data_IF_701745136393
#
_entry.id   IF_701745136393
#
_cell.length_a   1.000
_cell.length_b   1.000
_cell.length_c   1.000
_cell.angle_alpha   90.00
_cell.angle_beta   90.00
_cell.angle_gamma   90.00
#
_symmetry.space_group_name_H-M   'P 1'
#
loop_
_entity.id
_entity.type
_entity.pdbx_description
1 polymer ?
#
# COMPACT_ATOMS: atom_id res chain seq x y z
N UNK A 1 -21.71 -23.10 -15.14
CA UNK A 1 -20.47 -22.55 -14.64
C UNK A 1 -19.67 -21.64 -15.55
N UNK A 2 -19.64 -20.48 -14.86
CA UNK A 2 -18.97 -19.13 -15.46
C UNK A 2 -17.56 -19.55 -16.00
N UNK A 3 -17.08 -19.09 -16.84
CA UNK A 3 -15.84 -19.06 -17.07
C UNK A 3 -14.90 -18.21 -16.62
N UNK A 4 -13.16 -18.19 -16.62
CA UNK A 4 -12.39 -17.31 -16.07
C UNK A 4 -12.65 -15.45 -17.11
N UNK A 5 -13.01 -16.15 -18.04
CA UNK A 5 -13.12 -15.09 -19.33
C UNK A 5 -14.40 -14.52 -18.62
N UNK A 6 -15.73 -14.56 -18.85
CA UNK A 6 -16.84 -14.34 -18.18
C UNK A 6 -16.61 -13.54 -16.79
N UNK A 7 -15.68 -13.86 -16.21
CA UNK A 7 -15.47 -13.21 -14.92
C UNK A 7 -14.76 -12.01 -14.81
N UNK A 8 -13.73 -12.30 -15.78
CA UNK A 8 -12.72 -11.31 -16.28
C UNK A 8 -13.79 -10.16 -16.78
N UNK A 9 -14.38 -10.41 -17.90
CA UNK A 9 -14.91 -9.48 -18.61
C UNK A 9 -16.37 -8.61 -17.83
N UNK A 10 -16.94 -9.23 -16.67
CA UNK A 10 -18.03 -8.84 -16.18
C UNK A 10 -17.27 -7.71 -14.98
N UNK A 11 -16.05 -8.36 -14.48
CA UNK A 11 -15.39 -7.00 -13.36
C UNK A 11 -14.76 -5.89 -14.43
N UNK A 12 -14.10 -5.91 -16.17
CA UNK A 12 -14.00 -4.65 -16.27
C UNK A 12 -15.32 -4.37 -16.77
N UNK A 13 -15.94 -4.62 -16.73
CA UNK A 13 -17.74 -3.87 -17.28
C UNK A 13 -18.10 -3.12 -16.03
N UNK A 14 -17.81 -4.16 -14.77
CA UNK A 14 -18.19 -3.63 -13.36
C UNK A 14 -17.49 -2.17 -13.05
N UNK A 15 -16.13 -2.20 -13.48
CA UNK A 15 -15.20 -1.29 -13.14
C UNK A 15 -15.21 0.24 -13.88
N UNK A 16 -15.67 -0.47 -15.54
CA UNK A 16 -16.26 0.52 -15.93
C UNK A 16 -17.09 1.28 -16.24
N UNK A 17 -18.13 0.56 -15.74
CA UNK A 17 -19.19 1.31 -15.00
C UNK A 17 -19.23 2.14 -13.74
N UNK A 18 -19.02 1.60 -12.80
CA UNK A 18 -18.09 2.28 -11.68
C UNK A 18 -17.73 4.04 -11.43
N UNK A 19 -16.29 3.74 -12.36
CA UNK A 19 -15.64 4.21 -12.71
C UNK A 19 -15.58 5.33 -14.19
N UNK A 20 -16.01 5.19 -14.73
CA UNK A 20 -16.16 5.62 -16.37
C UNK A 20 -14.84 5.71 -17.05
N UNK A 21 -13.95 4.80 -16.87
CA UNK A 21 -12.61 4.46 -17.51
C UNK A 21 -12.59 2.86 -17.66
N UNK A 22 -11.24 2.53 -18.96
CA UNK A 22 -11.11 1.44 -19.06
C UNK A 22 -10.11 0.46 -18.34
N UNK A 23 -10.64 -0.97 -18.04
CA UNK A 23 -10.19 -1.54 -17.07
C UNK A 23 -9.12 -2.82 -18.24
N UNK A 24 -8.31 -3.85 -18.18
CA UNK A 24 -7.90 -4.91 -18.29
C UNK A 24 -7.70 -6.21 -17.49
N UNK A 25 -8.33 -7.13 -17.85
CA UNK A 25 -8.21 -8.52 -16.54
C UNK A 25 -7.06 -8.60 -17.04
N UNK A 26 -6.49 -8.97 -15.57
CA UNK A 26 -4.83 -9.70 -15.87
C UNK A 26 -5.18 -11.58 -15.60
N UNK A 27 -5.76 -12.08 -14.70
CA UNK A 27 -6.50 -12.67 -14.16
C UNK A 27 -7.61 -13.12 -13.07
N UNK A 28 -8.10 -15.07 -12.93
CA UNK A 28 -8.74 -15.11 -11.91
C UNK A 28 -7.87 -16.18 -10.81
N UNK A 29 -8.33 -15.09 -9.31
CA UNK A 29 -7.63 -15.90 -8.45
C UNK A 29 -8.71 -15.90 -7.24
N UNK A 30 -8.96 -17.54 -6.76
CA UNK A 30 -10.30 -17.59 -5.97
C UNK A 30 -11.63 -16.75 -5.88
N UNK A 31 -11.95 -16.09 -5.51
CA UNK A 31 -13.34 -15.71 -5.26
C UNK A 31 -13.02 -13.87 -5.97
N UNK A 32 -11.80 -13.80 -6.94
CA UNK A 32 -11.45 -12.07 -7.00
C UNK A 32 -10.76 -12.67 -8.57
N UNK A 33 -11.12 -11.22 -9.28
CA UNK A 33 -10.57 -10.73 -10.62
C UNK A 33 -9.78 -9.80 -10.47
N UNK A 34 -7.99 -9.94 -11.29
CA UNK A 34 -7.32 -9.08 -10.71
C UNK A 34 -7.00 -8.27 -11.82
N UNK A 35 -7.14 -6.88 -11.72
CA UNK A 35 -7.60 -5.96 -13.10
C UNK A 35 -6.40 -4.51 -12.70
N UNK A 36 -6.02 -4.05 -14.04
CA UNK A 36 -5.34 -2.35 -13.49
C UNK A 36 -6.18 -1.65 -14.79
N UNK A 37 -6.77 -0.28 -14.67
CA UNK A 37 -6.72 0.32 -15.42
C UNK A 37 -5.66 0.68 -16.35
N UNK A 38 -6.24 1.16 -17.67
CA UNK A 38 -5.45 0.99 -18.75
C UNK A 38 -4.42 1.87 -19.04
N UNK A 39 -4.50 3.35 -18.03
CA UNK A 39 -3.65 3.74 -18.26
C UNK A 39 -2.53 3.89 -16.51
N UNK A 40 -2.66 2.54 -15.76
CA UNK A 40 -1.40 2.51 -14.81
C UNK A 40 -1.16 1.05 -15.37
N UNK A 41 -1.18 0.43 -16.01
CA UNK A 41 -0.75 -1.01 -15.79
C UNK A 41 -0.22 -1.85 -14.97
N UNK A 42 0.55 -0.94 -13.84
CA UNK A 42 1.21 -1.13 -12.59
C UNK A 42 0.08 -1.14 -11.72
N UNK A 43 -1.10 -1.16 -11.54
CA UNK A 43 -1.70 -0.96 -10.73
C UNK A 43 -2.50 -2.44 -10.49
N UNK A 44 -2.63 -3.18 -9.26
CA UNK A 44 -3.23 -4.44 -9.20
C UNK A 44 -4.24 -4.27 -8.38
N UNK A 45 -5.18 -3.47 -8.87
CA UNK A 45 -6.95 -3.67 -8.48
C UNK A 45 -7.31 -5.12 -8.03
N UNK A 46 -7.74 -5.24 -6.85
CA UNK A 46 -8.23 -6.41 -6.38
C UNK A 46 -10.10 -5.89 -6.94
N UNK A 47 -11.02 -6.89 -7.60
CA UNK A 47 -12.43 -6.99 -7.25
C UNK A 47 -12.83 -8.40 -6.94
N UNK A 48 -13.00 -8.79 -6.00
CA UNK A 48 -13.84 -9.98 -5.23
C UNK A 48 -15.17 -9.79 -5.95
N UNK A 49 -15.62 -11.19 -5.76
CA UNK A 49 -16.86 -11.46 -6.62
C UNK A 49 -17.51 -12.52 -5.56
N UNK A 50 -18.83 -12.51 -5.32
CA UNK A 50 -20.10 -13.47 -4.80
C UNK A 50 -20.49 -14.00 -5.50
N UNK A 51 -21.45 -14.91 -5.76
CA UNK A 51 -22.46 -15.66 -6.23
C UNK A 51 -23.22 -16.35 -5.25
N UNK A 52 -24.81 -15.44 -5.05
CA UNK A 52 -25.37 -15.95 -4.78
C UNK A 52 -26.86 -16.20 -5.29
N UNK A 53 -27.45 -17.41 -5.41
CA UNK A 53 -28.73 -17.13 -5.77
C UNK A 53 -29.06 -16.96 -7.25
N UNK A 54 -27.87 -17.01 -8.23
CA UNK A 54 -27.65 -16.58 -9.46
C UNK A 54 -27.19 -15.51 -10.15
N UNK A 55 -26.81 -14.71 -8.78
CA UNK A 55 -26.66 -13.15 -9.01
C UNK A 55 -25.31 -12.98 -8.61
N UNK A 56 -24.42 -12.83 -9.50
CA UNK A 56 -22.96 -12.11 -8.98
C UNK A 56 -22.76 -10.06 -9.02
N UNK A 57 -22.34 -10.41 -7.54
CA UNK A 57 -21.96 -9.11 -7.05
C UNK A 57 -20.22 -8.80 -7.31
N UNK A 58 -19.76 -7.69 -7.03
CA UNK A 58 -18.61 -7.47 -7.29
C UNK A 58 -18.42 -6.37 -6.43
N UNK A 59 -16.75 -6.52 -6.05
CA UNK A 59 -16.51 -5.54 -5.03
C UNK A 59 -14.94 -5.15 -4.69
N UNK A 60 -14.88 -3.41 -5.00
CA UNK A 60 -13.58 -3.04 -5.45
C UNK A 60 -12.51 -2.45 -4.47
N UNK A 61 -11.30 -2.56 -4.45
CA UNK A 61 -10.05 -1.62 -3.70
C UNK A 61 -10.05 -0.79 -4.62
N UNK A 62 -9.95 0.19 -6.02
CA UNK A 62 -9.26 0.67 -6.24
C UNK A 62 -9.53 2.47 -6.03
N UNK A 63 -10.16 2.45 -5.42
CA UNK A 63 -9.90 4.04 -4.87
C UNK A 63 -9.23 4.12 -4.20
N UNK A 64 -8.15 3.24 -3.38
CA UNK A 64 -7.03 3.40 -2.67
C UNK A 64 -5.81 3.69 -3.55
N UNK A 65 -6.17 3.26 -4.53
CA UNK A 65 -4.73 3.55 -5.80
C UNK A 65 -5.37 5.06 -5.79
N UNK A 66 -6.82 5.47 -6.18
CA UNK A 66 -6.86 7.09 -6.44
C UNK A 66 -6.21 8.10 -5.44
N UNK A 67 -6.24 7.04 -4.64
CA UNK A 67 -6.16 8.37 -3.19
C UNK A 67 -4.13 8.13 -3.05
N UNK A 68 -3.84 7.01 -3.46
CA UNK A 68 -1.87 6.84 -3.08
C UNK A 68 -1.34 8.34 -3.03
N UNK A 69 -1.21 8.40 -4.24
CA UNK A 69 -0.53 10.00 -4.62
C UNK A 69 -0.69 11.47 -2.96
N UNK A 70 -1.71 11.25 -3.12
CA UNK A 70 -2.60 12.27 -1.79
C UNK A 70 -2.08 12.03 -0.70
N UNK A 71 -1.99 10.56 -0.76
CA UNK A 71 -1.75 9.98 0.87
C UNK A 71 -0.28 9.75 0.96
N UNK A 72 0.20 9.71 -0.13
CA UNK A 72 1.77 9.55 -0.06
C UNK A 72 2.40 10.63 0.38
N UNK A 73 1.78 11.98 -0.33
CA UNK A 73 2.44 13.32 0.02
C UNK A 73 2.00 14.04 1.35
N UNK A 74 0.98 13.35 1.86
CA UNK A 74 0.83 14.01 3.04
C UNK A 74 1.69 13.43 4.32
N UNK A 75 1.92 11.76 3.91
CA UNK A 75 2.68 11.04 4.90
C UNK A 75 4.44 11.41 4.68
N UNK A 76 4.88 11.50 3.90
CA UNK A 76 6.34 12.32 3.13
C UNK A 76 6.15 13.41 3.98
N UNK A 77 5.51 14.65 4.09
CA UNK A 77 5.72 16.24 4.75
C UNK A 77 5.46 15.78 6.23
N UNK A 78 5.02 14.53 6.96
CA UNK A 78 4.73 14.23 8.18
C UNK A 78 5.82 13.77 8.66
N UNK A 79 6.97 12.87 7.49
CA UNK A 79 7.90 12.25 8.12
C UNK A 79 9.28 12.48 7.55
N UNK A 80 9.12 13.70 6.92
CA UNK A 80 10.41 14.67 6.01
C UNK A 80 11.29 15.64 7.54
N UNK A 81 10.60 15.65 8.62
CA UNK A 81 11.47 16.03 9.85
C UNK A 81 12.12 15.11 10.70
N UNK A 82 11.76 14.03 10.49
CA UNK A 82 12.41 12.72 10.94
C UNK A 82 14.10 12.26 9.84
N UNK A 83 13.25 11.83 8.89
CA UNK A 83 14.18 11.51 7.75
C UNK A 83 15.27 12.39 7.03
N UNK A 84 14.76 13.46 6.95
CA UNK A 84 15.41 14.18 5.87
C UNK A 84 14.98 13.75 4.32
N UNK A 85 15.09 14.00 3.22
CA UNK A 85 14.84 13.63 2.08
C UNK A 85 14.58 11.95 2.18
N UNK A 86 13.55 11.43 2.08
CA UNK A 86 13.00 9.76 1.87
C UNK A 86 12.09 9.83 1.05
N UNK A 87 11.66 8.67 0.58
CA UNK A 87 10.34 8.16 -0.07
C UNK A 87 9.42 7.53 0.42
N UNK A 88 8.15 7.62 -0.05
CA UNK A 88 6.79 7.48 0.44
C UNK A 88 6.20 6.17 -0.61
N UNK A 89 5.80 5.25 -0.10
CA UNK A 89 4.73 4.23 -0.88
C UNK A 89 4.07 3.59 -0.45
N UNK A 90 2.72 3.81 -0.69
CA UNK A 90 1.42 3.52 -0.24
C UNK A 90 0.74 1.98 -1.09
N UNK A 91 0.90 0.96 -0.29
CA UNK A 91 0.23 -0.34 -1.10
C UNK A 91 -1.03 -0.22 -0.72
N UNK A 92 -2.24 -0.02 -1.07
CA UNK A 92 -3.79 -0.65 -0.98
C UNK A 92 -3.56 -1.98 -0.54
N UNK A 93 -4.40 -2.54 0.42
CA UNK A 93 -4.85 -3.63 0.84
C UNK A 93 -5.51 -4.84 -0.40
N UNK A 94 -5.11 -5.49 -1.13
CA UNK A 94 -6.26 -6.69 -1.42
C UNK A 94 -7.54 -6.96 -0.74
N UNK A 95 -8.33 -6.35 -0.09
CA UNK A 95 -9.53 -6.20 0.33
C UNK A 95 -10.70 -5.48 -0.03
N UNK A 96 -11.82 -5.90 -0.97
CA UNK A 96 -12.90 -4.76 -1.10
C UNK A 96 -12.90 -3.55 -0.12
N UNK A 97 -12.93 -2.27 -0.46
CA UNK A 97 -14.16 -1.41 -0.05
C UNK A 97 -15.58 -1.21 0.14
N UNK A 98 -15.67 -0.27 0.69
CA UNK A 98 -17.50 -0.28 0.41
C UNK A 98 -17.86 0.23 -1.03
N UNK A 99 -18.44 -0.45 -1.40
CA UNK A 99 -19.50 -0.28 -2.31
C UNK A 99 -19.52 0.80 -2.87
N UNK A 100 -20.37 1.88 -2.20
CA UNK A 100 -20.54 2.96 -2.40
C UNK A 100 -19.92 4.08 -2.61
N UNK A 101 -18.18 3.83 -2.43
CA UNK A 101 -17.17 4.50 -2.97
C UNK A 101 -16.82 4.53 -4.34
N UNK A 102 -16.63 5.83 -4.90
CA UNK A 102 -16.20 5.93 -5.69
C UNK A 102 -15.30 6.94 -5.61
N UNK A 103 -14.92 7.95 -7.15
CA UNK A 103 -13.68 8.52 -7.47
C UNK A 103 -13.69 10.03 -6.37
N UNK A 104 -15.04 10.19 -6.07
CA UNK A 104 -15.27 12.00 -5.45
C UNK A 104 -14.87 11.17 -3.68
N UNK A 105 -14.68 10.08 -3.08
CA UNK A 105 -14.22 9.73 -2.02
C UNK A 105 -12.53 10.57 -1.53
N UNK A 106 -13.08 11.44 -0.53
CA UNK A 106 -11.93 11.95 -0.14
C UNK A 106 -10.73 11.07 0.71
N UNK A 107 -9.61 11.51 0.99
CA UNK A 107 -8.34 11.04 1.33
C UNK A 107 -8.47 10.49 2.64
N UNK A 108 -8.75 11.35 3.58
CA UNK A 108 -9.25 11.21 5.07
C UNK A 108 -10.22 9.52 5.27
N UNK A 109 -11.57 9.85 4.25
CA UNK A 109 -12.21 8.46 4.23
C UNK A 109 -11.98 7.62 3.68
N UNK A 110 -10.92 7.45 2.84
CA UNK A 110 -9.83 6.33 2.75
C UNK A 110 -9.36 5.84 3.42
N UNK A 111 -8.52 6.68 4.21
CA UNK A 111 -7.49 6.76 5.18
C UNK A 111 -8.07 6.28 6.25
N UNK A 112 -9.19 6.44 6.69
CA UNK A 112 -9.84 5.91 8.27
C UNK A 112 -10.29 4.40 7.95
N UNK A 113 -10.32 4.07 6.87
CA UNK A 113 -10.56 2.48 7.31
C UNK A 113 -9.56 1.41 7.48
N UNK A 114 -8.04 2.03 7.39
CA UNK A 114 -6.93 1.28 7.95
C UNK A 114 -6.39 0.25 6.47
N UNK A 115 -6.83 0.81 5.58
CA UNK A 115 -6.93 -0.68 4.13
C UNK A 115 -5.70 -0.01 3.38
N UNK A 116 -4.39 0.07 3.85
CA UNK A 116 -2.78 0.23 3.05
C UNK A 116 -2.03 0.41 4.03
N UNK A 117 -0.64 -0.34 3.60
CA UNK A 117 0.86 -0.60 4.30
C UNK A 117 1.36 0.82 3.75
N UNK A 118 2.72 1.30 4.51
CA UNK A 118 3.02 2.64 4.35
C UNK A 118 4.71 2.25 4.80
N UNK A 119 5.07 2.65 2.89
CA UNK A 119 6.65 2.40 3.41
C UNK A 119 7.19 3.46 3.06
N UNK A 120 8.66 3.97 4.07
CA UNK A 120 9.06 4.78 3.99
C UNK A 120 10.60 4.21 3.58
N UNK A 121 11.03 4.67 2.76
CA UNK A 121 12.85 4.67 2.48
C UNK A 121 13.48 5.53 3.03
N UNK A 122 14.56 5.45 3.38
CA UNK A 122 15.54 6.29 3.73
C UNK A 122 16.70 6.12 3.73
N UNK A 123 18.03 7.34 3.28
CA UNK A 123 19.11 7.29 3.54
C UNK A 123 19.64 7.91 4.34
N UNK A 124 19.30 8.07 5.95
CA UNK A 124 19.69 8.45 6.84
C UNK A 124 20.11 7.66 7.60
N UNK A 125 21.24 8.31 8.18
CA UNK A 125 22.25 6.97 9.09
C UNK A 125 21.27 6.15 10.06
N UNK A 126 21.59 4.80 10.14
CA UNK A 126 20.58 4.17 11.17
C UNK A 126 21.66 3.61 12.50
N UNK A 127 21.75 5.04 12.87
CA UNK A 127 22.31 4.91 14.66
C UNK A 127 20.71 5.72 15.65
N UNK A 128 19.99 6.02 15.17
CA UNK A 128 18.75 6.41 15.78
C UNK A 128 17.39 5.71 15.56
N UNK A 129 17.73 4.66 14.88
CA UNK A 129 16.90 3.94 14.43
C UNK A 129 15.06 3.65 15.01
N UNK A 130 15.48 3.03 16.00
CA UNK A 130 14.10 2.86 17.08
C UNK A 130 13.46 3.89 17.69
N UNK A 131 14.50 5.08 17.88
CA UNK A 131 14.05 6.51 18.20
C UNK A 131 12.95 7.81 17.05
N UNK A 132 13.61 7.12 16.22
CA UNK A 132 13.26 7.91 15.04
C UNK A 132 11.59 7.28 14.97
N UNK A 133 11.65 5.73 14.67
CA UNK A 133 10.54 4.66 14.10
C UNK A 133 9.57 5.21 15.64
N UNK A 134 9.91 5.42 16.89
CA UNK A 134 8.77 5.77 17.93
C UNK A 134 8.61 7.11 17.16
N UNK A 135 8.73 8.21 17.01
CA UNK A 135 8.51 9.22 16.31
C UNK A 135 6.95 9.35 15.34
N UNK A 136 7.64 8.66 14.69
CA UNK A 136 7.06 8.90 13.64
C UNK A 136 5.39 7.22 13.75
N UNK A 137 5.73 6.97 14.50
CA UNK A 137 4.64 5.99 14.97
C UNK A 137 3.59 7.43 15.63
N UNK A 138 4.54 7.84 16.68
CA UNK A 138 3.66 9.01 17.22
C UNK A 138 3.03 10.02 16.52
N UNK A 139 3.29 10.22 15.48
CA UNK A 139 2.87 11.37 14.26
C UNK A 139 2.00 10.55 13.70
N UNK A 140 1.90 9.05 13.26
CA UNK A 140 0.77 8.60 12.72
C UNK A 140 -0.67 8.54 13.95
N UNK A 141 -0.28 8.08 15.14
CA UNK A 141 -1.29 8.31 16.19
C UNK A 141 -1.73 9.33 16.18
N UNK A 142 -0.57 10.70 16.14
CA UNK A 142 -1.31 12.40 16.79
C UNK A 142 -1.96 12.53 15.40
N UNK A 143 -2.18 12.23 14.22
CA UNK A 143 -2.78 12.53 12.89
C UNK A 143 -3.82 11.88 12.87
N UNK A 144 -4.33 11.23 13.58
CA UNK A 144 -5.15 9.48 13.76
C UNK A 144 -5.01 9.07 11.89
N UNK A 145 -3.73 8.61 11.74
CA UNK A 145 -3.78 7.95 10.59
C UNK A 145 -3.72 6.23 11.06
N UNK A 146 -4.56 6.05 10.34
CA UNK A 146 -5.02 4.64 10.68
C UNK A 146 -4.27 3.58 9.42
N UNK A 147 -2.68 3.41 9.19
CA UNK A 147 -1.86 2.11 8.53
C UNK A 147 -2.24 0.97 8.86
N UNK A 148 -2.20 0.04 8.33
CA UNK A 148 -2.18 -1.31 8.75
C UNK A 148 -0.69 -1.78 9.18
N UNK A 149 0.01 -1.46 8.11
CA UNK A 149 2.02 -2.05 8.60
C UNK A 149 2.31 -0.87 8.07
N UNK A 150 3.25 -0.07 8.97
CA UNK A 150 4.28 0.81 8.62
C UNK A 150 5.58 0.21 8.64
N UNK A 151 6.75 0.60 7.70
CA UNK A 151 7.68 -0.10 7.57
C UNK A 151 8.57 1.22 7.61
N UNK A 152 9.49 1.29 8.00
CA UNK A 152 10.88 2.36 7.52
C UNK A 152 12.04 1.40 7.32
N UNK A 153 12.80 1.56 5.51
CA UNK A 153 13.71 1.20 5.10
C UNK A 153 14.96 1.73 4.84
N UNK A 154 16.21 1.28 5.49
CA UNK A 154 17.51 2.31 5.03
C UNK A 154 18.35 1.56 4.29
N UNK A 155 18.50 2.78 3.12
CA UNK A 155 19.16 2.44 1.58
C UNK A 155 20.22 2.96 1.76
N UNK A 156 21.10 3.15 0.57
CA UNK A 156 22.37 3.72 0.62
C UNK A 156 21.31 4.97 -0.40
N UNK A 157 21.90 5.96 -0.43
CA UNK A 157 21.64 7.44 -1.03
C UNK A 157 21.30 7.71 -2.25
N UNK A 158 22.44 6.98 -3.03
CA UNK A 158 22.74 6.52 -4.44
C UNK A 158 21.22 5.63 -5.17
N UNK A 159 20.97 4.54 -4.02
CA UNK A 159 19.88 4.09 -4.61
C UNK A 159 18.74 4.64 -3.97
N UNK A 160 18.54 5.34 -2.88
CA UNK A 160 17.57 6.42 -2.86
C UNK A 160 16.66 6.91 -3.57
N UNK A 161 17.71 7.76 -4.41
CA UNK A 161 17.39 8.52 -5.84
C UNK A 161 17.28 7.96 -6.74
N UNK A 162 17.20 7.16 -7.32
CA UNK A 162 16.74 6.04 -8.02
C UNK A 162 15.91 4.84 -7.81
N UNK A 163 15.35 4.75 -6.65
CA UNK A 163 14.26 3.75 -6.25
C UNK A 163 12.69 4.48 -6.65
N UNK A 164 12.70 3.09 -6.93
CA UNK A 164 10.79 3.01 -7.62
C UNK A 164 9.92 2.00 -6.94
N UNK A 165 8.69 2.57 -7.00
CA UNK A 165 7.97 1.39 -6.42
C UNK A 165 8.25 0.08 -6.80
N UNK A 166 8.19 -0.23 -7.86
CA UNK A 166 8.58 -1.80 -8.35
C UNK A 166 9.35 -2.62 -8.30
N UNK A 167 10.60 -2.36 -7.30
CA UNK A 167 11.70 -2.12 -6.83
C UNK A 167 11.57 -2.36 -5.15
N UNK A 168 10.46 -2.75 -4.67
CA UNK A 168 9.94 -2.63 -3.54
C UNK A 168 10.39 -3.93 -3.19
N UNK A 169 9.42 -4.96 -3.49
CA UNK A 169 9.52 -6.32 -3.19
C UNK A 169 11.11 -7.27 -3.66
N UNK A 170 11.20 -6.39 -4.55
CA UNK A 170 12.69 -7.15 -5.08
C UNK A 170 13.80 -6.55 -4.05
N UNK A 171 13.81 -5.34 -3.26
CA UNK A 171 14.34 -5.11 -2.30
C UNK A 171 14.32 -6.16 -1.14
N UNK A 172 13.14 -5.70 -0.19
CA UNK A 172 12.51 -6.83 0.64
C UNK A 172 13.16 -8.60 0.47
N UNK A 173 12.90 -8.64 -0.45
CA UNK A 173 13.41 -10.35 -0.67
C UNK A 173 14.64 -10.43 -1.03
N UNK A 174 15.42 -9.49 -1.58
CA UNK A 174 16.71 -9.32 -1.65
C UNK A 174 17.60 -9.01 -0.66
N UNK A 175 17.32 -8.55 0.47
CA UNK A 175 17.30 -7.91 1.54
C UNK A 175 18.64 -6.71 1.36
N UNK A 176 18.32 -6.30 0.27
CA UNK A 176 19.04 -5.15 -0.41
C UNK A 176 18.79 -3.56 0.76
N UNK A 177 19.17 -3.74 1.95
CA UNK A 177 19.52 -2.47 2.83
C UNK A 177 20.30 -2.30 3.62
N UNK A 178 20.13 -1.81 5.21
CA UNK A 178 20.97 -1.99 6.01
C UNK A 178 20.05 -2.33 7.24
N UNK A 179 18.87 -1.94 7.37
CA UNK A 179 18.41 -2.29 8.03
C UNK A 179 16.51 -2.08 7.59
N UNK A 180 15.43 -2.69 8.32
CA UNK A 180 14.28 -2.37 8.06
C UNK A 180 13.56 -2.30 9.65
N UNK A 181 12.80 -1.25 10.01
CA UNK A 181 11.79 -1.57 10.78
C UNK A 181 10.50 -1.17 10.89
N UNK A 182 9.75 -2.26 11.51
CA UNK A 182 8.05 -2.08 11.21
C UNK A 182 7.72 -2.56 12.22
N UNK A 183 6.19 -2.23 12.27
CA UNK A 183 5.16 -2.23 13.02
C UNK A 183 3.72 -2.39 12.66
N UNK A 184 3.12 -3.25 12.94
CA UNK A 184 1.28 -3.29 12.74
C UNK A 184 0.19 -2.41 13.89
N UNK A 185 -0.33 -1.27 13.13
CA UNK A 185 -1.15 -0.72 13.97
C UNK A 185 -2.53 -1.46 14.48
N UNK A 186 -2.75 -1.57 15.37
CA UNK A 186 -3.92 -2.70 15.63
C UNK A 186 -5.06 -1.05 16.10
N UNK A 187 -5.67 -1.10 14.58
CA UNK A 187 -7.37 -0.46 15.18
C UNK A 187 -8.09 -0.89 16.74
N UNK A 188 -8.24 -2.23 15.97
CA UNK A 188 -9.49 -2.91 16.69
C UNK A 188 -9.33 -2.59 18.18
N UNK A 189 -8.11 -2.92 18.81
CA UNK A 189 -8.01 -2.53 20.48
C UNK A 189 -7.95 -1.18 20.55
N UNK A 190 -7.61 -0.41 19.76
CA UNK A 190 -7.12 1.20 19.82
C UNK A 190 -5.70 1.91 20.33
N UNK A 191 -4.79 0.38 20.69
CA UNK A 191 -3.49 0.43 21.45
C UNK A 191 -2.61 1.01 20.71
N UNK A 192 -2.97 0.96 18.95
CA UNK A 192 -2.23 2.18 18.21
C UNK A 192 -1.00 1.21 17.75
N UNK A 193 0.25 1.32 17.91
CA UNK A 193 1.33 0.63 16.84
C UNK A 193 1.65 -0.94 18.23
N UNK A 194 1.82 -1.94 17.39
CA UNK A 194 1.96 -3.04 18.34
C UNK A 194 3.63 -3.44 18.75
N UNK A 195 3.92 -4.69 18.66
CA UNK A 195 5.10 -4.81 18.54
C UNK A 195 5.94 -4.65 17.64
N UNK A 196 7.59 -4.23 17.92
CA UNK A 196 8.50 -3.64 16.86
C UNK A 196 9.10 -4.42 16.28
N UNK A 197 9.42 -4.87 15.13
CA UNK A 197 10.12 -5.91 14.42
C UNK A 197 11.25 -4.93 13.47
N UNK A 198 12.57 -5.71 14.07
CA UNK A 198 13.53 -4.98 13.22
C UNK A 198 14.47 -6.28 12.15
N UNK A 199 14.46 -6.14 10.99
CA UNK A 199 14.89 -6.99 10.19
C UNK A 199 16.24 -6.50 9.55
N UNK A 200 17.84 -6.97 10.07
CA UNK A 200 18.73 -6.63 9.21
C UNK A 200 18.76 -7.18 8.09
N UNK A 201 19.74 -6.25 7.31
CA UNK A 201 19.73 -6.65 5.92
C UNK A 201 21.05 -7.60 5.30
N UNK A 202 21.32 -7.48 4.07
CA UNK A 202 22.46 -8.37 3.52
C UNK A 202 23.73 -7.59 4.17
N UNK A 203 24.84 -8.57 5.56
CA UNK A 203 25.57 -8.25 5.65
C UNK A 203 26.94 -7.18 5.21
N UNK A 204 26.82 -7.93 3.42
CA UNK A 204 27.91 -7.10 2.59
C UNK A 204 26.90 -5.75 1.54
N UNK A 205 25.95 -6.00 2.07
CA UNK A 205 25.20 -4.57 1.48
C UNK A 205 25.69 -2.71 2.00
N UNK A 206 26.10 -2.08 1.31
CA UNK A 206 27.25 -1.30 1.74
C UNK A 206 28.41 -1.14 1.04
N UNK A 207 29.20 -2.99 1.40
CA UNK A 207 30.21 -2.77 1.11
C UNK A 207 30.68 -3.21 -0.58
N UNK A 208 31.99 -2.27 -1.02
CA UNK A 208 32.23 -2.36 -2.45
C UNK A 208 33.62 -2.74 -2.16
#
# INVERSE_FOLDING_TARGET
MLTELDYINAAEYYMQKKYGEKFEGEYVYEDSVYVHPKSKPEWHVVVDFESEGGMTSFHDNYVGYLKKEELEKYIYELVKPIYGECKVYIHPYGFALDDSWNKGIDMRTYESVGMYNAYIFTSKQAESVDEDFKRTCENFINKDLNVGDLSVTYIKKEELDKFEERLISYTFNRLKFYCRISSVYSNVDKIGFGDVDILEGDKNYGKQ
#
